data_IF_435436851770
#
_entry.id   IF_435436851770
#
_cell.length_a   1.000
_cell.length_b   1.000
_cell.length_c   1.000
_cell.angle_alpha   90.00
_cell.angle_beta   90.00
_cell.angle_gamma   90.00
#
_symmetry.space_group_name_H-M   'P 1'
#
loop_
_entity.id
_entity.type
_entity.pdbx_description
1 polymer ?
#
# COMPACT_ATOMS: atom_id res chain seq x y z
N UNK A 1 1.68 -6.36 20.08
CA UNK A 1 0.98 -6.26 18.92
C UNK A 1 1.15 -5.01 18.40
N UNK A 2 2.68 -4.37 17.79
CA UNK A 2 3.09 -3.83 17.75
C UNK A 2 3.11 -2.72 16.21
N UNK A 3 2.67 -1.69 16.44
CA UNK A 3 2.40 -0.55 15.06
C UNK A 3 2.97 -1.24 14.04
N UNK A 4 4.43 -1.62 14.40
CA UNK A 4 5.53 -1.86 13.58
C UNK A 4 5.36 -3.08 12.60
N UNK A 5 4.39 -4.26 13.37
CA UNK A 5 3.56 -5.38 12.43
C UNK A 5 3.05 -4.76 11.51
N UNK A 6 1.98 -3.62 12.04
CA UNK A 6 1.10 -3.40 11.13
C UNK A 6 1.10 -2.98 9.72
N UNK A 7 2.35 -2.05 9.82
CA UNK A 7 3.60 -1.31 9.19
C UNK A 7 4.16 -1.75 8.10
N UNK A 8 5.01 -2.80 8.55
CA UNK A 8 5.32 -4.33 7.96
C UNK A 8 4.35 -5.12 7.04
N UNK A 9 3.20 -5.44 7.49
CA UNK A 9 1.91 -6.03 7.06
C UNK A 9 1.16 -4.98 5.42
N UNK A 10 1.51 -3.88 5.86
CA UNK A 10 0.71 -3.05 5.22
C UNK A 10 1.74 -2.54 4.11
N UNK A 11 3.07 -2.91 4.07
CA UNK A 11 3.92 -2.52 2.69
C UNK A 11 4.01 -3.70 2.27
N UNK A 12 3.80 -4.85 2.83
CA UNK A 12 3.67 -6.28 2.09
C UNK A 12 2.40 -6.63 1.24
N UNK A 13 1.35 -5.68 1.52
CA UNK A 13 0.17 -5.46 0.68
C UNK A 13 0.70 -4.70 -0.27
N UNK A 14 1.18 -2.96 0.49
CA UNK A 14 1.43 -2.35 -0.68
C UNK A 14 2.55 -3.22 -1.94
N UNK A 15 3.24 -3.74 -1.90
CA UNK A 15 4.86 -4.55 -2.48
C UNK A 15 3.41 -5.32 -3.80
N UNK A 16 2.91 -6.53 -2.85
CA UNK A 16 1.77 -7.19 -3.40
C UNK A 16 1.07 -6.41 -4.56
N UNK A 17 0.40 -5.37 -4.69
CA UNK A 17 -0.88 -4.29 -5.46
C UNK A 17 0.05 -3.82 -6.17
N UNK A 18 1.84 -3.21 -6.00
CA UNK A 18 2.63 -3.02 -6.99
C UNK A 18 2.58 -4.07 -8.06
N UNK A 19 2.72 -5.36 -8.00
CA UNK A 19 2.87 -6.17 -8.90
C UNK A 19 2.25 -6.27 -9.34
N UNK A 20 0.59 -6.94 -8.90
CA UNK A 20 0.06 -7.08 -8.96
C UNK A 20 -0.62 -5.78 -10.59
N UNK A 21 -0.97 -4.40 -10.43
CA UNK A 21 -0.09 -2.96 -10.79
C UNK A 21 0.71 -3.08 -12.32
N UNK A 22 2.08 -3.85 -11.91
CA UNK A 22 3.35 -3.97 -13.16
C UNK A 22 2.87 -5.27 -14.30
N UNK A 23 2.62 -6.35 -13.64
CA UNK A 23 1.78 -7.53 -14.38
C UNK A 23 0.07 -6.96 -14.74
N UNK A 24 -0.13 -6.42 -14.63
CA UNK A 24 -1.64 -5.50 -15.17
C UNK A 24 -0.68 -4.75 -16.85
N UNK A 25 -0.51 -3.56 -16.25
CA UNK A 25 0.34 -2.93 -16.82
C UNK A 25 0.90 -3.59 -18.08
N UNK A 26 1.83 -4.62 -17.63
CA UNK A 26 2.24 -4.93 -18.69
C UNK A 26 1.50 -6.07 -19.61
N UNK A 27 0.20 -6.41 -19.17
CA UNK A 27 -0.47 -7.31 -20.13
C UNK A 27 -1.20 -5.72 -20.83
N UNK A 28 -1.25 -6.26 -22.49
CA UNK A 28 -1.95 -5.31 -23.26
C UNK A 28 -3.41 -5.41 -23.35
N UNK A 29 -3.94 -6.59 -22.95
CA UNK A 29 -5.26 -7.12 -22.68
C UNK A 29 -6.18 -6.85 -21.03
N UNK A 30 -5.10 -6.13 -20.33
CA UNK A 30 -5.98 -5.61 -18.44
C UNK A 30 -5.97 -4.35 -18.95
N UNK A 31 -7.67 -4.72 -18.73
CA UNK A 31 -8.68 -3.68 -18.93
C UNK A 31 -8.31 -2.37 -18.15
N UNK A 32 -8.51 -1.10 -18.22
CA UNK A 32 -8.19 0.04 -18.17
C UNK A 32 -9.25 -0.19 -16.46
N UNK A 33 -10.38 -0.46 -16.62
CA UNK A 33 -11.06 -0.77 -15.18
C UNK A 33 -10.10 -1.49 -14.07
N UNK A 34 -9.79 -2.37 -14.24
CA UNK A 34 -8.89 -3.58 -13.49
C UNK A 34 -7.40 -2.27 -12.94
N UNK A 35 -7.01 -1.89 -14.31
CA UNK A 35 -5.68 -0.58 -13.78
C UNK A 35 -5.66 0.24 -12.95
N UNK A 36 -7.01 1.13 -13.36
CA UNK A 36 -8.07 1.84 -12.50
C UNK A 36 -8.26 1.22 -10.92
N UNK A 37 -8.55 0.90 -10.91
CA UNK A 37 -9.56 -0.49 -9.50
C UNK A 37 -7.55 -0.30 -8.59
N UNK A 38 -6.68 -0.94 -9.15
CA UNK A 38 -5.57 -0.81 -8.39
C UNK A 38 -5.20 0.11 -8.51
N UNK A 39 -4.53 0.72 -9.18
CA UNK A 39 -4.37 2.49 -8.67
C UNK A 39 -4.76 2.74 -7.39
N UNK A 40 -6.05 2.15 -7.17
CA UNK A 40 -6.99 3.22 -6.28
C UNK A 40 -6.86 2.62 -4.93
N UNK A 41 -6.46 1.08 -5.26
CA UNK A 41 -6.37 0.37 -3.97
C UNK A 41 -5.14 0.68 -3.35
N UNK A 42 -3.94 1.09 -4.80
CA UNK A 42 -2.63 1.48 -4.06
C UNK A 42 -2.43 2.93 -3.52
N UNK A 43 -3.71 3.86 -4.04
CA UNK A 43 -3.53 5.18 -3.52
C UNK A 43 -3.79 5.14 -1.37
N UNK A 44 -4.93 3.89 -1.40
CA UNK A 44 -5.34 3.72 -0.30
C UNK A 44 -4.57 2.94 0.65
N UNK A 45 -3.44 2.38 0.63
CA UNK A 45 -2.69 1.52 1.35
C UNK A 45 -1.42 2.60 1.40
N UNK A 46 -1.39 3.16 0.55
CA UNK A 46 -0.57 4.15 0.72
C UNK A 46 -1.01 5.68 1.91
N UNK A 47 -2.44 5.37 1.46
CA UNK A 47 -2.57 6.52 2.77
C UNK A 47 -2.74 6.04 3.76
N UNK A 48 -3.04 4.89 3.84
CA UNK A 48 -3.14 4.04 5.33
C UNK A 48 -2.10 3.99 5.94
N UNK A 49 -0.98 3.32 5.08
CA UNK A 49 0.71 3.50 5.43
C UNK A 49 1.30 4.75 6.24
N UNK A 50 0.60 5.98 5.46
CA UNK A 50 1.22 7.64 6.00
C UNK A 50 0.56 7.87 7.22
N UNK A 51 -0.42 7.53 7.74
CA UNK A 51 -1.33 7.52 8.76
C UNK A 51 -0.94 6.88 9.89
N UNK A 52 -0.31 5.54 9.40
CA UNK A 52 0.28 4.60 10.52
C UNK A 52 1.60 5.43 11.20
N UNK A 53 2.01 5.73 9.62
CA UNK A 53 3.82 6.62 10.00
C UNK A 53 3.70 7.95 11.05
N UNK A 54 2.31 8.68 10.51
CA UNK A 54 1.90 9.96 11.00
C UNK A 54 1.32 9.88 12.45
N UNK A 55 1.02 8.46 12.94
CA UNK A 55 0.45 7.61 14.11
C UNK A 55 1.71 7.15 15.12
N UNK A 56 2.63 7.00 14.43
CA UNK A 56 4.03 6.73 15.17
C UNK A 56 4.67 8.22 15.34
N UNK A 57 4.26 9.10 16.33
CA UNK A 57 5.76 9.80 16.70
C UNK A 57 6.51 9.52 17.15
N UNK A 58 7.88 9.90 17.08
CA UNK A 58 8.59 9.62 17.89
C UNK A 58 8.35 10.48 19.24
N UNK A 59 7.30 10.02 20.18
CA UNK A 59 7.17 10.04 21.45
C UNK A 59 7.15 9.15 22.58
N UNK A 60 7.76 7.79 22.60
CA UNK A 60 7.87 7.65 23.55
C UNK A 60 9.54 7.68 24.09
N UNK A 61 9.68 8.97 24.55
CA UNK A 61 10.72 9.67 25.36
C UNK A 61 10.69 10.67 26.57
N UNK A 62 9.74 10.27 27.05
CA UNK A 62 9.37 10.99 28.42
C UNK A 62 9.23 9.95 29.29
#
# INVERSE_FOLDING_TARGET
>A
MSLQTRLAELERKHRQLEDAIAQAVASPSSSDLSLAELKRKKLQLKDEIERVRMTMPERTLH
#
